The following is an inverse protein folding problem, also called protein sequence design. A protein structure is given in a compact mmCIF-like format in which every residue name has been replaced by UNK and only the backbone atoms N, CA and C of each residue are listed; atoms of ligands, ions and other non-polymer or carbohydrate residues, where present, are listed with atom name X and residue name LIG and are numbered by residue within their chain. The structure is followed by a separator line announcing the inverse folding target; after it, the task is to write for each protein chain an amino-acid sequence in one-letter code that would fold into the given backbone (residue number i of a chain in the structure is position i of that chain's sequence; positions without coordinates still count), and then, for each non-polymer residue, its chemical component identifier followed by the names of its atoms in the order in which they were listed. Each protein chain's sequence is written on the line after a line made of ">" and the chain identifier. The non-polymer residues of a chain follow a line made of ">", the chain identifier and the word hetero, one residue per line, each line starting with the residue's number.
data_IF_796956242147
#
_entry.id   IF_796956242147
#
_cell.length_a   1.000
_cell.length_b   1.000
_cell.length_c   1.000
_cell.angle_alpha   90.00
_cell.angle_beta   90.00
_cell.angle_gamma   90.00
#
_symmetry.space_group_name_H-M   'P 1'
#
loop_
_entity.id
_entity.type
_entity.pdbx_description
1 polymer ?
#
# COMPACT_ATOMS: atom_id res chain seq x y z
N UNK A 1 25.95 -5.65 11.85
CA UNK A 1 24.50 -5.67 12.26
C UNK A 1 24.08 -6.33 11.90
N UNK A 2 23.00 -7.20 12.40
CA UNK A 2 21.54 -7.70 12.66
C UNK A 2 20.26 -6.76 12.17
N UNK A 3 20.58 -6.85 10.74
CA UNK A 3 19.31 -5.63 9.75
C UNK A 3 17.90 -6.78 10.05
N UNK A 4 17.59 -6.84 11.09
CA UNK A 4 16.35 -7.88 11.21
C UNK A 4 15.11 -6.70 10.17
N UNK A 5 15.06 -8.05 9.22
CA UNK A 5 13.86 -7.84 7.81
C UNK A 5 12.49 -7.35 8.86
N UNK A 6 12.37 -5.75 9.12
CA UNK A 6 11.59 -5.39 9.47
C UNK A 6 10.43 -5.57 8.64
N UNK A 7 10.26 -5.90 7.27
CA UNK A 7 9.18 -6.19 5.83
C UNK A 7 8.79 -4.75 5.87
N UNK A 8 7.47 -4.96 4.95
CA UNK A 8 7.00 -4.11 4.45
C UNK A 8 5.55 -3.68 5.09
N UNK A 9 5.38 -2.63 5.54
CA UNK A 9 3.65 -2.14 6.35
C UNK A 9 2.62 -2.11 5.14
N UNK A 10 1.86 -2.32 4.79
CA UNK A 10 0.27 -1.83 3.91
C UNK A 10 -0.64 -1.72 4.85
N UNK A 11 -0.79 -0.30 4.38
CA UNK A 11 -1.72 0.50 5.60
C UNK A 11 -2.61 1.31 4.69
N UNK A 12 -4.11 1.54 4.88
CA UNK A 12 -5.15 2.14 4.32
C UNK A 12 -5.62 2.46 4.95
N UNK A 13 -5.78 4.37 4.77
CA UNK A 13 -6.63 5.37 5.64
C UNK A 13 -7.67 5.78 4.68
N UNK A 14 -8.64 5.87 5.62
CA UNK A 14 -10.16 6.48 5.45
C UNK A 14 -9.96 8.04 6.04
N UNK A 15 -9.92 8.91 4.95
CA UNK A 15 -10.08 10.09 5.05
C UNK A 15 -11.38 10.64 5.72
N UNK A 16 -12.48 10.02 5.23
CA UNK A 16 -13.79 10.72 6.12
C UNK A 16 -13.55 10.49 7.55
N UNK A 17 -12.99 9.20 7.93
CA UNK A 17 -13.36 8.85 9.17
C UNK A 17 -11.90 9.05 9.98
N UNK A 18 -11.17 9.12 9.47
CA UNK A 18 -9.87 9.30 10.10
C UNK A 18 -9.02 7.95 10.40
N UNK A 19 -9.55 6.82 10.22
CA UNK A 19 -9.51 6.09 10.78
C UNK A 19 -8.10 5.01 9.52
N UNK A 20 -7.11 4.20 9.71
CA UNK A 20 -6.06 4.25 9.72
C UNK A 20 -5.45 2.39 9.62
N UNK A 21 -6.24 1.38 8.81
CA UNK A 21 -5.68 0.33 9.27
C UNK A 21 -4.59 -0.42 8.56
N UNK A 22 -3.36 -0.99 9.12
CA UNK A 22 -1.92 -1.58 8.41
C UNK A 22 -2.09 -2.76 8.90
N UNK A 23 -1.34 -3.51 8.09
CA UNK A 23 -0.80 -5.08 7.79
C UNK A 23 0.44 -4.81 7.70
N UNK A 24 1.47 -5.69 8.39
CA UNK A 24 3.14 -5.87 8.18
C UNK A 24 3.45 -7.51 7.19
N UNK A 25 3.91 -6.94 6.32
CA UNK A 25 4.26 -8.12 5.23
C UNK A 25 5.72 -8.52 5.95
N UNK A 26 6.25 -9.28 6.15
CA UNK A 26 7.89 -9.96 6.27
C UNK A 26 7.98 -10.40 5.10
N UNK A 27 7.44 -10.31 3.73
CA UNK A 27 7.46 -11.12 2.83
C UNK A 27 6.92 -10.39 1.48
N UNK A 28 7.28 -9.08 1.10
CA UNK A 28 6.64 -8.28 -0.41
C UNK A 28 6.52 -9.05 -1.45
N UNK A 29 7.43 -10.01 -1.98
CA UNK A 29 7.22 -10.79 -2.85
C UNK A 29 5.84 -11.43 -3.30
N UNK A 30 4.67 -11.99 -1.82
CA UNK A 30 3.75 -12.64 -2.06
C UNK A 30 2.45 -11.44 -2.13
N UNK A 31 2.82 -10.37 -2.43
CA UNK A 31 1.94 -9.00 -2.96
C UNK A 31 1.94 -8.75 -4.10
N UNK A 32 2.84 -9.36 -4.68
CA UNK A 32 3.14 -9.49 -6.44
C UNK A 32 1.82 -10.44 -6.80
N UNK A 33 1.19 -11.53 -5.83
CA UNK A 33 -0.18 -11.62 -6.41
C UNK A 33 -1.17 -10.73 -6.09
N UNK A 34 -1.70 -11.11 -7.48
CA UNK A 34 -2.93 -9.90 -7.53
C UNK A 34 -4.02 -10.73 -6.57
N UNK A 35 -4.45 -11.81 -6.58
CA UNK A 35 -4.92 -12.40 -5.11
C UNK A 35 -4.99 -12.34 -3.86
N UNK A 36 -3.11 -12.60 -3.63
CA UNK A 36 -3.07 -11.82 -2.59
C UNK A 36 -3.07 -10.44 -2.10
N UNK A 37 -3.06 -9.61 -3.01
CA UNK A 37 -3.07 -8.22 -2.86
C UNK A 37 -4.49 -7.49 -2.82
N UNK A 38 -5.11 -8.14 -3.78
CA UNK A 38 -6.94 -7.98 -3.73
C UNK A 38 -7.05 -8.27 -1.93
N UNK A 39 -6.92 -9.68 -1.50
CA UNK A 39 -7.66 -10.12 -0.16
C UNK A 39 -6.79 -8.93 0.92
N UNK A 40 -5.32 -8.87 0.75
CA UNK A 40 -4.75 -7.95 1.75
C UNK A 40 -5.74 -6.34 1.68
N UNK A 41 -5.77 -5.60 0.74
CA UNK A 41 -6.65 -4.83 0.54
C UNK A 41 -8.01 -4.82 1.26
N UNK A 42 -8.74 -5.26 0.45
CA UNK A 42 -9.85 -5.83 1.31
C UNK A 42 -10.06 -6.30 2.35
N UNK A 43 -9.22 -7.23 3.29
CA UNK A 43 -9.14 -7.04 4.84
C UNK A 43 -8.83 -5.66 5.50
N UNK A 44 -7.97 -5.00 5.05
CA UNK A 44 -7.94 -3.74 5.46
C UNK A 44 -8.97 -2.62 5.35
N UNK A 45 -9.86 -2.88 3.86
CA UNK A 45 -10.99 -2.13 4.05
C UNK A 45 -12.25 -2.50 4.80
N UNK A 46 -12.26 -4.14 4.69
CA UNK A 46 -13.02 -4.79 5.52
C UNK A 46 -12.97 -4.17 7.45
N UNK A 47 -11.62 -4.23 8.13
CA UNK A 47 -10.58 -3.58 9.38
C UNK A 47 -11.32 -2.23 9.61
N UNK A 48 -11.45 -1.29 8.44
CA UNK A 48 -11.90 -0.02 8.60
C UNK A 48 -13.27 0.25 8.48
N UNK A 49 -13.83 0.05 9.82
CA UNK A 49 -15.17 0.33 10.58
C UNK A 49 -15.95 1.20 10.00
N UNK A 50 -15.30 2.66 9.12
CA UNK A 50 -16.41 3.65 8.48
C UNK A 50 -16.28 3.05 7.16
N UNK A 51 -15.87 2.17 6.38
CA UNK A 51 -15.59 2.21 5.04
C UNK A 51 -16.67 1.91 4.22
N UNK A 52 -18.10 2.34 5.09
CA UNK A 52 -19.62 2.28 4.67
C UNK A 52 -19.89 3.73 3.45
N UNK A 53 -18.91 4.60 3.46
CA UNK A 53 -19.50 5.70 2.46
C UNK A 53 -18.57 5.56 1.64
N UNK A 54 -19.29 5.15 0.49
CA UNK A 54 -18.25 5.12 -1.07
C UNK A 54 -17.98 6.45 -1.53
N UNK A 55 -18.25 7.34 -0.46
CA UNK A 55 -18.12 8.31 -1.41
C UNK A 55 -16.68 9.37 -0.01
N UNK A 56 -15.96 8.32 0.28
CA UNK A 56 -15.05 9.10 1.11
C UNK A 56 -13.41 8.54 0.53
N UNK A 57 -12.16 9.75 0.73
CA UNK A 57 -11.32 9.38 -0.30
C UNK A 57 -10.61 8.42 1.04
N UNK A 58 -10.35 7.19 0.51
CA UNK A 58 -9.32 6.12 0.63
C UNK A 58 -7.32 6.77 -0.10
N UNK A 59 -6.45 6.23 1.15
CA UNK A 59 -4.97 6.49 1.08
C UNK A 59 -4.43 4.72 1.43
N UNK A 60 -4.23 4.82 0.25
CA UNK A 60 -3.06 3.36 0.11
C UNK A 60 -1.88 3.86 0.61
N UNK A 61 -1.30 3.25 1.40
CA UNK A 61 0.39 3.61 2.15
C UNK A 61 0.89 2.18 1.75
N UNK A 62 2.25 2.07 1.40
CA UNK A 62 3.31 1.11 1.48
C UNK A 62 4.42 1.79 2.34
N UNK A 63 5.10 1.00 3.16
CA UNK A 63 5.84 1.51 3.86
C UNK A 63 7.29 0.32 4.12
N UNK A 64 8.29 0.68 3.31
CA UNK A 64 9.31 -0.27 3.91
C UNK A 64 10.05 0.14 4.83
N UNK A 65 9.74 -0.76 6.38
CA UNK A 65 10.29 -0.88 7.09
C UNK A 65 11.95 -0.80 7.25
N UNK A 66 12.41 -1.51 6.19
CA UNK A 66 13.94 -1.92 6.66
C UNK A 66 14.76 -0.54 6.33
N UNK A 67 13.88 0.52 5.55
CA UNK A 67 14.60 1.43 4.95
C UNK A 67 13.86 2.92 5.45
N UNK A 68 12.75 3.05 6.17
CA UNK A 68 11.78 3.91 6.47
C UNK A 68 11.03 4.58 5.23
N UNK A 69 11.43 4.24 4.00
CA UNK A 69 10.78 4.71 2.92
C UNK A 69 9.06 4.39 2.48
N UNK A 70 8.58 5.41 2.87
CA UNK A 70 7.05 4.86 2.52
C UNK A 70 6.20 5.75 1.00
N UNK A 71 5.49 5.20 0.60
CA UNK A 71 4.73 5.26 -0.53
C UNK A 71 3.15 5.68 -0.41
N UNK A 72 2.37 6.82 -0.52
CA UNK A 72 0.97 7.04 -0.86
C UNK A 72 0.55 6.99 -1.87
N UNK A 73 -0.77 6.59 -1.91
CA UNK A 73 -1.75 6.67 -3.39
C UNK A 73 -2.88 6.71 -2.82
N UNK A 74 -3.34 7.62 -3.36
CA UNK A 74 -4.75 8.39 -3.20
C UNK A 74 -5.80 7.55 -4.11
N UNK A 75 -6.88 7.35 -3.77
CA UNK A 75 -8.45 6.91 -4.30
C UNK A 75 -9.25 7.57 -4.12
N UNK A 76 -10.33 8.32 -5.22
CA UNK A 76 -11.51 8.73 -5.31
C UNK A 76 -12.77 8.20 -4.57
N UNK A 77 -12.46 7.02 -4.62
CA UNK A 77 -13.95 6.51 -4.49
C UNK A 77 -13.33 4.42 -3.60
N UNK A 78 -13.97 4.20 -2.43
CA UNK A 78 -14.05 2.80 -2.48
C UNK A 78 -13.91 2.22 -3.74
N UNK A 79 -14.86 2.25 -4.43
CA UNK A 79 -14.64 1.16 -5.51
C UNK A 79 -13.71 1.13 -6.33
N UNK A 80 -12.88 2.39 -6.53
CA UNK A 80 -11.81 1.74 -7.08
C UNK A 80 -10.51 0.99 -6.19
N UNK A 81 -10.42 1.28 -5.00
CA UNK A 81 -9.45 0.51 -4.56
C UNK A 81 -10.12 -1.00 -4.13
N UNK A 82 -11.58 -1.32 -4.34
CA UNK A 82 -12.45 -2.47 -3.89
C UNK A 82 -11.64 -3.36 -5.20
N UNK A 83 -11.75 -2.64 -6.16
CA UNK A 83 -11.50 -3.39 -7.50
C UNK A 83 -10.10 -4.41 -7.64
N UNK A 84 -10.41 -5.75 -8.26
CA UNK A 84 -9.13 -6.69 -7.73
C UNK A 84 -8.00 -6.07 -8.92
N UNK A 85 -7.86 -5.52 -9.98
CA UNK A 85 -7.35 -5.19 -10.66
C UNK A 85 -6.75 -3.84 -10.24
N UNK A 86 -7.25 -2.85 -9.97
CA UNK A 86 -6.78 -1.70 -9.53
C UNK A 86 -6.12 -1.61 -8.02
N UNK A 87 -6.56 -2.63 -7.16
CA UNK A 87 -5.97 -3.01 -5.65
C UNK A 87 -4.45 -3.57 -6.46
N UNK A 88 -4.36 -4.79 -7.22
CA UNK A 88 -3.31 -5.68 -6.99
C UNK A 88 -2.19 -4.72 -8.02
N UNK A 89 -2.98 -4.01 -9.03
CA UNK A 89 -1.88 -2.62 -9.73
C UNK A 89 -1.45 -2.07 -8.85
N UNK A 90 -1.99 -1.23 -7.83
CA UNK A 90 -1.80 0.03 -6.88
C UNK A 90 -0.58 -0.58 -6.19
N UNK A 91 -0.92 -1.91 -5.53
CA UNK A 91 -0.26 -2.41 -4.48
C UNK A 91 1.63 -3.00 -5.11
N UNK A 92 1.15 -3.52 -6.52
CA UNK A 92 2.57 -3.53 -7.04
C UNK A 92 3.39 -2.23 -6.79
N UNK A 93 2.66 -1.49 -8.23
CA UNK A 93 2.61 0.24 -8.13
C UNK A 93 3.75 0.42 -6.62
N UNK A 94 2.86 0.64 -6.00
CA UNK A 94 3.78 1.36 -4.70
C UNK A 94 5.13 -0.15 -4.05
N UNK A 95 4.76 -1.09 -4.20
CA UNK A 95 5.91 -1.93 -3.91
C UNK A 95 7.13 -1.76 -4.56
N UNK A 96 6.75 -1.66 -6.13
CA UNK A 96 8.09 -1.71 -7.08
C UNK A 96 8.83 0.47 -6.82
N UNK A 97 7.95 0.94 -6.29
CA UNK A 97 8.71 2.61 -6.21
C UNK A 97 9.41 2.38 -5.17
N UNK A 98 8.61 1.71 -3.77
CA UNK A 98 9.82 1.58 -2.51
C UNK A 98 10.39 0.61 -2.65
N UNK A 99 10.58 -0.06 -3.28
CA UNK A 99 11.93 -0.73 -3.58
C UNK A 99 12.72 -0.48 -4.53
N UNK A 100 12.09 0.24 -5.67
CA UNK A 100 13.05 1.05 -6.64
C UNK A 100 13.87 1.72 -5.79
N UNK A 101 13.45 2.74 -4.57
CA UNK A 101 14.09 3.41 -3.59
C UNK A 101 15.09 2.64 -2.87
N UNK A 102 14.88 1.70 -2.71
CA UNK A 102 16.17 0.50 -2.16
C UNK A 102 17.33 0.34 -3.27
N UNK A 103 16.87 0.53 -4.71
CA UNK A 103 18.48 -0.38 -5.58
C UNK A 103 18.72 0.92 -6.03
N UNK A 104 18.15 2.34 -5.93
CA UNK A 104 18.35 3.64 -6.71
C UNK A 104 19.54 4.10 -5.74
N UNK A 105 21.06 3.93 -5.77
CA UNK A 105 21.91 4.70 -5.87
C UNK A 105 21.62 5.46 -7.03
N UNK A 106 21.10 6.60 -7.57
CA UNK A 106 21.35 7.47 -8.94
C UNK A 106 20.63 7.16 -9.86
N UNK A 107 19.23 7.13 -10.38
CA UNK A 107 18.79 8.01 -11.18
C UNK A 107 17.38 8.81 -11.29
N UNK A 108 17.63 10.17 -11.47
CA UNK A 108 17.41 11.09 -11.41
C UNK A 108 16.15 11.03 -12.32
N UNK A 109 14.41 10.68 -12.26
CA UNK A 109 13.38 11.25 -12.81
C UNK A 109 12.41 11.74 -12.42
N UNK A 110 12.59 12.99 -11.53
CA UNK A 110 11.91 13.96 -11.47
C UNK A 110 11.86 14.55 -13.25
N UNK A 111 10.75 14.17 -14.09
CA UNK A 111 10.76 14.45 -15.03
C UNK A 111 8.98 14.07 -15.17
N UNK A 112 8.52 15.71 -14.52
CA UNK A 112 7.08 16.24 -15.18
C UNK A 112 7.07 17.56 -14.80
#
# INVERSE_FOLDING_TARGET
>A
MTTENKGYSLAVSNRANNETQEKIYLKPMSLYVPDVAVQAVSELITGLAGAKDNSSEFILTVTNNNNGVSVDKEFSSLNELNDPLNAADAVKELINIVRGYESDEETNVCGW
#
